data_IF_615918279881
#
_entry.id   IF_615918279881
#
_cell.length_a   1.000
_cell.length_b   1.000
_cell.length_c   1.000
_cell.angle_alpha   90.00
_cell.angle_beta   90.00
_cell.angle_gamma   90.00
#
_symmetry.space_group_name_H-M   'P 1'
#
loop_
_entity.id
_entity.type
_entity.pdbx_description
1 polymer ?
#
# COMPACT_ATOMS: atom_id res chain seq x y z
N UNK A 1 -16.53 73.36 -78.45
CA UNK A 1 -16.34 72.79 -77.39
C UNK A 1 -16.98 71.38 -77.07
N UNK A 2 -16.90 70.65 -77.28
CA UNK A 2 -17.89 69.48 -77.45
C UNK A 2 -17.53 68.75 -75.65
N UNK A 3 -18.69 68.95 -74.41
CA UNK A 3 -18.87 68.68 -73.52
C UNK A 3 -19.44 66.96 -73.35
N UNK A 4 -18.39 65.89 -73.33
CA UNK A 4 -18.50 65.15 -72.85
C UNK A 4 -18.84 64.59 -71.49
N UNK A 5 -19.90 64.40 -71.13
CA UNK A 5 -20.05 63.65 -70.05
C UNK A 5 -19.54 62.32 -69.84
N UNK A 6 -18.65 61.72 -68.65
CA UNK A 6 -18.47 60.80 -68.14
C UNK A 6 -19.82 59.67 -67.93
N UNK A 7 -19.53 58.42 -68.63
CA UNK A 7 -20.33 56.89 -68.45
C UNK A 7 -20.15 56.56 -67.27
N UNK A 8 -20.87 56.61 -66.52
CA UNK A 8 -21.19 55.88 -65.08
C UNK A 8 -21.30 54.88 -65.39
N UNK A 9 -20.69 53.82 -65.47
CA UNK A 9 -20.47 52.04 -65.44
C UNK A 9 -21.81 51.42 -64.60
N UNK A 10 -23.15 51.39 -64.61
CA UNK A 10 -23.98 50.42 -63.37
C UNK A 10 -23.74 48.88 -63.76
N UNK A 11 -22.53 48.81 -63.15
CA UNK A 11 -22.26 47.13 -63.35
C UNK A 11 -22.90 46.36 -61.78
N UNK A 12 -23.86 45.32 -62.09
CA UNK A 12 -23.75 44.92 -60.66
C UNK A 12 -23.16 44.26 -59.79
N UNK A 13 -23.44 45.19 -58.77
CA UNK A 13 -22.33 45.08 -57.52
C UNK A 13 -22.18 43.17 -57.50
N UNK A 14 -20.88 42.35 -57.14
CA UNK A 14 -20.59 41.19 -56.62
C UNK A 14 -21.11 40.54 -55.73
N UNK A 15 -21.92 39.47 -55.58
CA UNK A 15 -22.19 39.43 -54.34
C UNK A 15 -21.33 38.63 -53.61
N UNK A 16 -21.12 39.25 -52.61
CA UNK A 16 -20.05 38.33 -51.26
C UNK A 16 -20.55 36.88 -51.46
N UNK A 17 -19.50 35.78 -51.61
CA UNK A 17 -19.93 34.51 -51.16
C UNK A 17 -19.94 34.42 -49.90
N UNK A 18 -21.20 33.44 -49.57
CA UNK A 18 -21.45 33.40 -48.45
C UNK A 18 -20.68 32.14 -47.39
N UNK A 19 -20.10 33.11 -46.67
CA UNK A 19 -19.13 31.88 -46.01
C UNK A 19 -20.36 30.94 -45.50
N UNK A 20 -19.53 29.64 -45.76
CA UNK A 20 -20.30 28.39 -45.23
C UNK A 20 -20.11 28.11 -43.71
N UNK A 21 -20.58 28.49 -42.76
CA UNK A 21 -20.71 28.06 -41.53
C UNK A 21 -20.33 26.41 -41.38
N UNK A 22 -18.81 26.15 -40.55
CA UNK A 22 -18.88 24.77 -40.54
C UNK A 22 -20.20 24.42 -39.66
N UNK A 23 -20.88 23.59 -39.87
CA UNK A 23 -21.72 22.50 -39.20
C UNK A 23 -20.89 21.88 -37.84
N UNK A 24 -20.79 22.87 -37.09
CA UNK A 24 -20.34 22.15 -35.50
C UNK A 24 -21.25 21.28 -34.72
N UNK A 25 -22.21 21.64 -34.98
CA UNK A 25 -23.51 20.62 -34.05
C UNK A 25 -23.20 19.20 -34.51
N UNK A 26 -23.26 19.11 -36.08
CA UNK A 26 -23.30 17.87 -36.60
C UNK A 26 -21.78 17.21 -35.97
N UNK A 27 -20.96 17.43 -35.82
CA UNK A 27 -19.14 16.85 -35.64
C UNK A 27 -19.52 16.65 -33.51
N UNK A 28 -20.32 17.00 -32.78
CA UNK A 28 -20.19 16.83 -31.56
C UNK A 28 -21.41 15.66 -31.45
N UNK A 29 -22.42 15.68 -32.17
CA UNK A 29 -23.38 14.41 -32.18
C UNK A 29 -22.67 13.33 -32.50
N UNK A 30 -22.04 13.38 -33.73
CA UNK A 30 -21.29 11.67 -33.63
C UNK A 30 -20.29 11.17 -32.76
N UNK A 31 -19.31 12.64 -32.06
CA UNK A 31 -18.85 12.69 -31.27
C UNK A 31 -19.36 11.60 -30.01
N UNK A 32 -20.37 12.03 -29.63
CA UNK A 32 -20.97 12.17 -28.33
C UNK A 32 -22.15 10.47 -28.64
N UNK A 33 -22.30 10.47 -29.93
CA UNK A 33 -22.55 9.09 -30.36
C UNK A 33 -21.66 7.81 -30.33
N UNK A 34 -20.55 7.63 -30.74
CA UNK A 34 -19.40 7.42 -30.74
C UNK A 34 -19.07 6.70 -29.16
N UNK A 35 -18.72 8.02 -28.45
CA UNK A 35 -18.67 7.49 -26.72
C UNK A 35 -19.91 6.94 -26.20
N UNK A 36 -20.95 6.98 -26.42
CA UNK A 36 -21.72 6.62 -25.45
C UNK A 36 -22.13 4.89 -26.70
N UNK A 37 -21.93 4.84 -27.43
CA UNK A 37 -21.62 3.37 -28.58
C UNK A 37 -20.54 2.46 -27.48
N UNK A 38 -19.55 3.29 -27.47
CA UNK A 38 -18.33 2.54 -26.92
C UNK A 38 -18.27 2.68 -25.05
N UNK A 39 -19.10 3.53 -24.56
CA UNK A 39 -19.30 3.30 -23.37
C UNK A 39 -20.48 2.03 -23.11
N UNK A 40 -21.64 1.74 -24.20
CA UNK A 40 -22.33 0.64 -24.12
C UNK A 40 -21.54 -0.38 -24.04
N UNK A 41 -20.89 -0.91 -25.34
CA UNK A 41 -19.85 -2.00 -25.56
C UNK A 41 -18.59 -2.72 -24.54
N UNK A 42 -18.01 -1.14 -23.91
CA UNK A 42 -16.83 -1.61 -23.27
C UNK A 42 -17.47 -2.02 -21.81
N UNK A 43 -18.51 -1.05 -20.99
CA UNK A 43 -19.19 -1.55 -20.00
C UNK A 43 -19.46 -2.92 -19.43
N UNK A 44 -19.91 -3.96 -20.50
CA UNK A 44 -20.21 -5.37 -20.36
C UNK A 44 -18.66 -5.89 -20.00
N UNK A 45 -17.95 -5.56 -20.78
CA UNK A 45 -16.47 -6.34 -20.44
C UNK A 45 -15.85 -5.94 -19.70
N UNK A 46 -16.14 -4.83 -18.99
CA UNK A 46 -15.16 -3.86 -17.62
C UNK A 46 -14.91 -5.32 -17.00
N UNK A 47 -15.71 -6.12 -16.27
CA UNK A 47 -16.05 -7.25 -15.44
C UNK A 47 -15.11 -8.32 -15.79
N UNK A 48 -15.84 -8.91 -17.49
CA UNK A 48 -14.61 -9.14 -18.06
C UNK A 48 -13.39 -9.45 -17.72
N UNK A 49 -12.72 -8.80 -18.20
CA UNK A 49 -11.47 -8.05 -17.97
C UNK A 49 -10.27 -7.95 -16.45
N UNK A 50 -11.58 -7.69 -15.56
CA UNK A 50 -11.35 -7.52 -14.16
C UNK A 50 -11.44 -9.29 -13.75
N UNK A 51 -12.18 -10.06 -13.68
CA UNK A 51 -12.46 -11.48 -13.40
C UNK A 51 -11.35 -12.20 -14.10
N UNK A 52 -10.87 -11.86 -15.26
CA UNK A 52 -9.26 -12.10 -15.83
C UNK A 52 -7.83 -12.08 -14.95
N UNK A 53 -8.41 -10.44 -14.48
CA UNK A 53 -7.03 -9.91 -14.12
C UNK A 53 -7.10 -10.52 -12.58
N UNK A 54 -8.13 -10.76 -11.94
CA UNK A 54 -8.12 -11.32 -10.61
C UNK A 54 -7.86 -12.66 -10.83
N UNK A 55 -8.42 -13.32 -11.55
CA UNK A 55 -7.65 -14.95 -11.89
C UNK A 55 -6.61 -15.10 -12.13
N UNK A 56 -5.95 -14.25 -12.43
CA UNK A 56 -4.27 -14.84 -13.10
C UNK A 56 -3.58 -14.33 -11.81
N UNK A 57 -3.75 -13.38 -11.35
CA UNK A 57 -3.59 -12.50 -9.92
C UNK A 57 -3.43 -13.82 -8.89
N UNK A 58 -4.38 -14.68 -8.32
CA UNK A 58 -4.93 -15.33 -7.54
C UNK A 58 -3.80 -16.39 -8.21
N UNK A 59 -3.64 -17.38 -9.47
CA UNK A 59 -3.03 -18.52 -9.49
C UNK A 59 -1.53 -18.14 -9.38
N UNK A 60 -1.15 -16.55 -9.87
CA UNK A 60 0.40 -15.93 -9.17
C UNK A 60 0.54 -16.40 -7.76
N UNK A 61 -0.29 -15.34 -7.42
CA UNK A 61 -0.22 -15.02 -5.45
C UNK A 61 -0.51 -17.52 -4.73
N UNK A 62 -1.27 -17.76 -5.55
CA UNK A 62 -0.80 -19.46 -5.11
C UNK A 62 0.59 -20.36 -5.35
N UNK A 63 1.02 -20.03 -6.57
CA UNK A 63 2.18 -20.14 -6.92
C UNK A 63 3.33 -19.80 -5.79
N UNK A 64 3.57 -18.60 -5.64
CA UNK A 64 4.52 -17.54 -5.25
C UNK A 64 4.06 -18.20 -3.26
N UNK A 65 2.47 -18.23 -3.11
CA UNK A 65 3.04 -19.43 -1.64
C UNK A 65 3.30 -20.72 -1.47
N UNK A 66 2.86 -21.29 -2.73
CA UNK A 66 3.12 -22.66 -2.41
C UNK A 66 5.20 -22.60 -2.42
N UNK A 67 5.53 -21.84 -3.03
CA UNK A 67 7.18 -21.70 -3.23
C UNK A 67 7.56 -21.31 -1.92
N UNK A 68 7.19 -20.20 -0.83
CA UNK A 68 7.58 -19.69 -0.31
C UNK A 68 7.16 -20.25 1.16
N UNK A 69 6.21 -20.96 1.33
CA UNK A 69 5.77 -21.60 2.76
C UNK A 69 6.80 -22.52 3.55
N UNK A 70 7.07 -23.54 2.56
CA UNK A 70 8.07 -24.66 2.80
C UNK A 70 9.42 -24.13 3.68
N UNK A 71 9.10 -22.96 3.14
CA UNK A 71 11.19 -22.44 3.20
C UNK A 71 11.05 -22.02 4.64
N UNK A 72 12.54 -22.83 5.11
CA UNK A 72 12.88 -23.01 6.35
C UNK A 72 13.55 -21.28 7.25
N UNK A 73 13.30 -20.75 6.29
CA UNK A 73 13.51 -18.86 6.32
C UNK A 73 12.41 -18.07 6.80
N UNK A 74 11.92 -17.74 8.02
CA UNK A 74 11.13 -17.09 8.58
C UNK A 74 10.59 -15.93 7.56
N UNK A 75 11.05 -15.11 6.86
CA UNK A 75 10.95 -14.23 6.37
C UNK A 75 10.51 -14.75 4.94
N UNK A 76 10.70 -15.45 4.53
CA UNK A 76 9.60 -15.94 3.63
C UNK A 76 8.47 -16.38 3.75
N UNK A 77 8.11 -17.54 4.46
CA UNK A 77 6.84 -17.87 5.35
C UNK A 77 6.50 -16.51 5.46
N UNK A 78 6.71 -15.45 6.04
CA UNK A 78 5.91 -14.46 6.72
C UNK A 78 5.05 -13.64 4.96
N UNK A 79 5.81 -13.87 4.23
CA UNK A 79 6.14 -13.42 2.70
C UNK A 79 4.63 -14.15 1.89
N UNK A 80 4.81 -15.22 2.28
CA UNK A 80 3.85 -16.46 2.04
C UNK A 80 2.48 -16.12 2.98
N UNK A 81 2.80 -15.99 4.12
CA UNK A 81 1.39 -15.46 5.13
C UNK A 81 0.59 -14.28 4.14
N UNK A 82 1.33 -13.07 4.41
CA UNK A 82 1.11 -12.12 3.93
C UNK A 82 0.02 -12.28 2.22
N UNK A 83 0.98 -12.62 1.26
CA UNK A 83 0.22 -13.31 0.21
C UNK A 83 -0.82 -14.21 -0.02
N UNK A 84 -0.96 -15.08 1.18
CA UNK A 84 -2.39 -15.84 1.79
C UNK A 84 -3.56 -15.08 2.12
N UNK A 85 -3.40 -13.58 2.65
CA UNK A 85 -4.37 -12.62 2.80
C UNK A 85 -4.83 -11.80 1.65
N UNK A 86 -4.36 -11.81 0.76
CA UNK A 86 -4.94 -11.51 -0.69
C UNK A 86 -5.81 -12.46 -1.15
N UNK A 87 -6.00 -13.62 -0.89
CA UNK A 87 -7.51 -15.06 -1.28
C UNK A 87 -8.44 -14.37 -0.68
N UNK A 88 -8.30 -13.15 0.61
CA UNK A 88 -9.36 -13.07 1.59
C UNK A 88 -9.94 -11.84 1.10
N UNK A 89 -11.51 -12.21 1.09
CA UNK A 89 -12.61 -10.92 0.78
C UNK A 89 -12.69 -10.37 2.32
N UNK A 90 -11.97 -9.20 2.74
CA UNK A 90 -11.75 -8.51 3.58
C UNK A 90 -12.22 -7.10 3.45
N UNK A 91 -13.39 -6.15 4.29
CA UNK A 91 -14.01 -5.00 4.22
C UNK A 91 -12.92 -4.36 5.63
N UNK A 92 -12.65 -3.04 4.93
CA UNK A 92 -11.84 -2.12 5.53
C UNK A 92 -12.69 -1.59 6.39
N UNK A 93 -11.92 -1.54 7.90
CA UNK A 93 -12.64 -1.49 9.15
C UNK A 93 -11.27 -1.22 10.09
N UNK A 94 -11.93 0.29 10.93
CA UNK A 94 -10.73 0.71 11.54
C UNK A 94 -11.52 0.61 13.02
N UNK A 95 -12.76 0.38 13.44
CA UNK A 95 -13.58 0.42 14.28
C UNK A 95 -12.89 -0.02 15.95
N UNK A 96 -13.04 0.20 16.89
CA UNK A 96 -12.39 -0.37 18.08
C UNK A 96 -13.40 -1.48 18.53
N UNK A 97 -12.61 -2.99 18.71
CA UNK A 97 -13.25 -4.31 19.23
C UNK A 97 -12.70 -4.84 20.73
N UNK A 98 -13.94 -5.17 21.48
CA UNK A 98 -13.60 -5.74 22.14
C UNK A 98 -12.97 -7.34 22.25
N UNK A 99 -11.68 -7.25 22.66
CA UNK A 99 -10.66 -8.38 21.61
C UNK A 99 -10.55 -9.46 23.55
N UNK A 100 -10.46 -11.15 22.80
CA UNK A 100 -9.67 -11.51 23.93
C UNK A 100 -8.52 -11.20 23.74
N UNK A 101 -7.69 -11.48 25.50
CA UNK A 101 -6.22 -11.36 25.09
C UNK A 101 -5.35 -12.65 26.30
N UNK A 102 -4.41 -13.08 25.46
CA UNK A 102 -3.59 -13.11 24.38
C UNK A 102 -4.71 -13.61 23.49
N UNK A 103 -4.09 -13.40 21.74
CA UNK A 103 -4.61 -14.01 20.72
C UNK A 103 -6.25 -13.40 20.26
N UNK A 104 -6.65 -12.43 20.54
CA UNK A 104 -7.93 -11.69 20.31
C UNK A 104 -7.31 -10.99 18.61
N UNK A 105 -8.76 -11.63 18.12
CA UNK A 105 -9.29 -10.58 16.57
C UNK A 105 -10.36 -10.00 16.16
N UNK A 106 -10.40 -9.55 15.63
CA UNK A 106 -11.87 -8.66 14.73
C UNK A 106 -11.97 -9.98 13.98
N UNK A 107 -13.26 -9.44 13.24
CA UNK A 107 -14.15 -10.83 12.59
C UNK A 107 -12.85 -10.59 11.31
N UNK A 108 -12.97 -12.27 11.05
CA UNK A 108 -11.77 -11.92 10.01
C UNK A 108 -12.21 -11.84 8.41
N UNK A 109 -13.27 -11.24 7.80
CA UNK A 109 -13.73 -10.42 6.96
C UNK A 109 -13.95 -9.13 7.22
N UNK A 110 -12.84 -8.57 8.32
CA UNK A 110 -12.58 -7.11 8.35
C UNK A 110 -11.51 -7.03 8.89
N UNK A 111 -10.50 -5.75 8.96
CA UNK A 111 -9.33 -5.70 8.95
C UNK A 111 -8.61 -4.50 8.31
N UNK A 112 -7.60 -3.92 8.82
CA UNK A 112 -6.92 -2.50 8.22
C UNK A 112 -5.90 -3.04 8.08
N UNK A 113 -4.63 -2.19 7.68
CA UNK A 113 -3.31 -2.93 6.93
C UNK A 113 -2.28 -3.61 8.39
N UNK A 114 -2.52 -2.93 9.83
CA UNK A 114 -2.17 -3.76 10.60
C UNK A 114 -2.38 -5.01 10.68
N UNK A 115 -3.67 -5.30 10.67
CA UNK A 115 -4.41 -6.53 10.97
C UNK A 115 -4.00 -7.26 9.72
N UNK A 116 -3.29 -6.56 8.97
CA UNK A 116 -2.57 -7.74 7.75
C UNK A 116 -1.55 -8.24 8.36
N UNK A 117 -0.57 -7.29 9.10
CA UNK A 117 0.52 -7.98 9.45
C UNK A 117 0.53 -8.19 10.57
N UNK A 118 -0.35 -8.38 11.60
CA UNK A 118 -0.93 -8.48 12.95
C UNK A 118 -0.91 -10.82 12.09
N UNK A 119 -2.01 -10.72 11.75
CA UNK A 119 -2.41 -12.00 11.21
C UNK A 119 -1.46 -12.97 10.57
N UNK A 120 -0.55 -12.05 9.44
CA UNK A 120 0.28 -12.37 8.71
C UNK A 120 1.42 -13.37 10.18
N UNK A 121 1.79 -12.51 10.70
CA UNK A 121 2.59 -12.89 11.86
C UNK A 121 2.42 -14.21 12.83
N UNK A 122 0.56 -14.08 12.67
CA UNK A 122 -0.18 -15.16 13.61
C UNK A 122 -0.31 -16.05 13.12
N UNK A 123 -0.01 -16.47 11.91
CA UNK A 123 -0.54 -17.70 11.02
C UNK A 123 0.96 -18.53 11.33
N UNK A 124 1.94 -17.49 11.84
CA UNK A 124 3.63 -18.25 11.89
C UNK A 124 3.38 -18.89 13.11
N UNK A 125 2.36 -18.29 13.90
CA UNK A 125 2.75 -18.67 15.47
C UNK A 125 3.18 -17.27 16.74
N UNK A 126 3.15 -16.46 15.74
CA UNK A 126 3.79 -15.01 16.82
C UNK A 126 2.82 -14.16 16.44
N UNK A 127 2.50 -13.89 18.24
CA UNK A 127 1.30 -13.17 18.56
C UNK A 127 1.81 -11.52 18.71
N UNK A 128 1.80 -10.73 17.93
CA UNK A 128 1.77 -9.09 17.69
C UNK A 128 0.91 -8.79 18.92
N UNK A 129 -0.28 -8.89 19.24
CA UNK A 129 -0.97 -8.59 20.41
C UNK A 129 -0.23 -8.67 21.19
N UNK A 130 0.01 -9.71 21.66
CA UNK A 130 0.57 -10.39 22.86
C UNK A 130 2.01 -9.38 22.81
N UNK A 131 2.89 -9.60 22.13
CA UNK A 131 3.98 -8.84 22.30
C UNK A 131 4.02 -7.06 22.11
N UNK A 132 3.38 -6.66 21.73
CA UNK A 132 3.07 -5.47 22.11
C UNK A 132 2.44 -4.61 23.07
N UNK A 133 1.38 -5.45 23.95
CA UNK A 133 1.12 -4.93 24.91
C UNK A 133 1.53 -5.11 25.78
N UNK A 134 2.59 -6.00 26.01
CA UNK A 134 3.71 -6.78 26.68
C UNK A 134 4.73 -5.92 27.14
N UNK A 135 5.53 -5.39 26.01
CA UNK A 135 6.53 -4.39 26.03
C UNK A 135 5.39 -3.03 26.56
N UNK A 136 4.63 -2.47 26.11
CA UNK A 136 4.27 -1.25 25.88
C UNK A 136 3.93 -1.35 27.70
N UNK A 137 2.93 -2.56 28.47
CA UNK A 137 3.10 -2.31 30.05
C UNK A 137 4.44 -1.66 30.59
N UNK A 138 5.38 -2.52 30.13
CA UNK A 138 6.69 -1.99 30.95
C UNK A 138 7.06 -0.77 30.36
N UNK A 139 6.89 -0.36 29.02
CA UNK A 139 7.60 0.82 28.23
C UNK A 139 6.80 1.81 27.70
N UNK A 140 5.49 2.10 28.25
CA UNK A 140 4.79 2.82 28.07
C UNK A 140 5.19 4.01 27.02
N UNK A 141 6.06 4.37 27.60
CA UNK A 141 6.54 6.07 27.33
C UNK A 141 7.42 6.44 26.46
N UNK A 142 7.68 4.85 25.92
CA UNK A 142 8.93 4.83 24.88
C UNK A 142 8.02 4.55 23.54
N UNK A 143 6.68 4.31 23.21
CA UNK A 143 5.86 4.22 22.42
C UNK A 143 5.11 5.92 22.31
N UNK A 144 4.48 6.12 20.75
CA UNK A 144 4.30 7.39 20.43
C UNK A 144 2.56 7.56 21.08
N UNK A 145 2.66 8.99 22.02
CA UNK A 145 1.69 9.47 22.36
C UNK A 145 0.90 10.32 21.91
N UNK A 146 0.16 9.96 20.95
CA UNK A 146 -0.34 10.12 20.01
C UNK A 146 -2.07 10.13 20.27
N UNK A 147 -2.61 9.28 21.32
CA UNK A 147 -3.71 9.52 21.52
C UNK A 147 -4.34 9.55 23.02
N UNK A 148 -3.63 10.17 23.61
CA UNK A 148 -3.95 10.98 24.71
C UNK A 148 -4.44 9.70 26.03
N UNK A 149 -3.72 8.83 25.83
CA UNK A 149 -4.10 7.29 26.75
C UNK A 149 -2.93 7.65 27.59
N UNK A 150 -3.19 6.99 29.12
CA UNK A 150 -2.19 7.05 29.95
C UNK A 150 -1.96 5.50 30.08
N UNK A 151 -2.04 4.45 29.23
CA UNK A 151 -1.90 2.82 30.08
C UNK A 151 -1.96 2.11 28.55
N UNK A 152 -1.63 1.13 28.53
CA UNK A 152 -1.63 -0.08 27.15
C UNK A 152 -3.02 -0.10 27.17
N UNK A 153 -3.71 -0.73 25.99
CA UNK A 153 -5.15 -0.90 25.70
C UNK A 153 -4.68 -2.54 25.20
N UNK A 154 -4.90 -3.87 24.98
CA UNK A 154 -4.82 -4.95 24.43
C UNK A 154 -5.73 -4.69 22.90
N UNK A 155 -7.28 -4.36 23.14
CA UNK A 155 -7.37 -4.13 22.23
C UNK A 155 -7.32 -3.68 20.88
N UNK A 156 -6.34 -2.45 20.90
CA UNK A 156 -6.10 -1.64 20.09
C UNK A 156 -4.80 -1.47 19.48
N UNK A 157 -3.91 -1.21 20.78
CA UNK A 157 -2.71 -1.29 20.75
C UNK A 157 -1.42 -1.62 19.09
N UNK A 158 -1.93 -3.29 18.65
CA UNK A 158 -1.46 -4.20 17.73
C UNK A 158 -1.95 -3.62 16.48
N UNK A 159 -2.84 -2.80 16.63
CA UNK A 159 -3.70 -2.33 15.17
C UNK A 159 -3.35 -0.87 15.13
N UNK A 160 -2.53 -0.81 15.89
CA UNK A 160 -1.88 0.83 15.51
C UNK A 160 -0.09 0.84 15.15
N UNK A 161 -0.56 0.95 13.50
CA UNK A 161 0.97 1.02 13.04
C UNK A 161 2.20 1.93 13.19
N UNK A 162 2.28 3.24 14.09
CA UNK A 162 3.22 3.71 14.82
C UNK A 162 3.51 2.93 16.41
N UNK A 163 2.76 2.42 16.52
CA UNK A 163 3.36 1.16 17.42
C UNK A 163 4.02 0.06 17.44
N UNK A 164 3.63 -0.90 16.47
CA UNK A 164 4.07 -1.92 15.37
C UNK A 164 5.25 -1.30 15.17
N UNK A 165 5.39 -0.27 14.43
CA UNK A 165 7.06 0.00 14.04
C UNK A 165 7.36 0.79 15.14
N UNK A 166 7.50 1.13 16.58
CA UNK A 166 8.16 0.78 17.91
C UNK A 166 8.48 -0.23 18.07
N UNK A 167 7.30 -1.15 18.26
CA UNK A 167 7.56 -2.55 18.40
C UNK A 167 8.96 -3.32 17.64
N UNK A 168 8.74 -3.13 16.10
CA UNK A 168 9.75 -3.67 15.34
C UNK A 168 10.96 -3.04 15.71
N UNK A 169 11.36 -2.01 15.72
CA UNK A 169 12.43 -0.58 15.71
C UNK A 169 13.11 -1.17 17.34
N UNK A 170 12.63 -1.43 18.03
CA UNK A 170 12.70 -1.85 19.62
C UNK A 170 13.18 -3.45 19.67
N UNK A 171 12.70 -4.81 18.44
CA UNK A 171 13.01 -6.03 18.92
C UNK A 171 13.48 -6.62 17.75
N UNK A 172 13.28 -5.80 16.49
CA UNK A 172 13.45 -6.54 14.92
C UNK A 172 15.08 -5.65 14.92
N UNK A 173 14.81 -5.28 13.61
CA UNK A 173 16.31 -4.87 12.99
C UNK A 173 15.82 -3.70 12.31
N UNK A 174 16.07 -2.63 12.93
CA UNK A 174 15.70 -1.39 11.86
C UNK A 174 16.70 -0.67 10.59
N UNK A 175 16.47 -0.94 9.67
CA UNK A 175 16.94 -0.76 7.92
C UNK A 175 16.55 1.01 7.98
N UNK A 176 17.94 0.97 6.85
CA UNK A 176 17.63 2.78 6.18
C UNK A 176 16.25 2.46 4.84
N UNK A 177 16.17 3.83 5.62
CA UNK A 177 14.75 3.78 4.17
C UNK A 177 15.24 4.15 2.69
N UNK A 178 16.09 3.34 2.34
CA UNK A 178 16.50 3.23 1.02
C UNK A 178 15.51 3.27 -0.43
N UNK A 179 16.30 4.48 -1.07
CA UNK A 179 15.29 4.04 -2.67
C UNK A 179 15.66 3.38 -3.67
N UNK A 180 16.47 2.63 -3.31
CA UNK A 180 17.29 1.58 -4.07
C UNK A 180 16.21 0.08 -3.46
N UNK A 181 15.54 -0.79 -4.57
CA UNK A 181 15.00 -1.78 -4.35
C UNK A 181 15.57 -2.68 -3.74
N UNK A 182 17.13 -2.87 -4.09
CA UNK A 182 17.89 -4.05 -3.57
C UNK A 182 18.11 -4.07 -2.00
N UNK A 183 18.19 -3.05 -1.41
CA UNK A 183 18.24 -3.35 -0.05
C UNK A 183 16.86 -3.34 0.96
N UNK A 184 16.02 -3.75 0.44
CA UNK A 184 14.74 -4.40 0.58
C UNK A 184 15.05 -6.01 0.35
N UNK A 185 14.78 -7.01 0.87
CA UNK A 185 14.22 -8.29 1.14
C UNK A 185 12.57 -8.81 1.41
N UNK A 186 12.67 -10.21 0.67
CA UNK A 186 11.04 -10.20 0.72
C UNK A 186 11.07 -11.36 2.78
N UNK A 187 9.93 -10.73 2.73
CA UNK A 187 9.57 -10.40 4.18
C UNK A 187 9.68 -9.61 5.27
N UNK A 188 10.23 -8.68 4.68
CA UNK A 188 10.58 -6.99 5.21
C UNK A 188 9.20 -6.32 5.85
N UNK A 189 9.23 -5.82 6.53
CA UNK A 189 7.59 -4.97 7.18
C UNK A 189 8.22 -3.30 6.90
N UNK A 190 7.11 -2.75 5.80
CA UNK A 190 7.25 -1.42 5.85
C UNK A 190 6.68 -0.62 5.87
N UNK A 191 6.83 0.71 6.48
CA UNK A 191 5.74 1.87 6.89
C UNK A 191 5.44 2.66 6.21
N UNK A 192 4.61 3.41 5.76
CA UNK A 192 4.24 4.47 5.04
C UNK A 192 3.80 5.59 5.97
N UNK A 193 3.94 6.96 4.95
CA UNK A 193 3.21 8.19 5.42
C UNK A 193 2.54 8.34 4.05
N UNK A 194 1.36 7.92 4.29
CA UNK A 194 0.41 8.13 2.99
C UNK A 194 -0.01 9.81 2.98
N UNK A 195 0.10 10.73 2.10
CA UNK A 195 -0.38 11.86 1.81
C UNK A 195 -1.75 11.82 0.77
N UNK A 196 -3.01 11.74 1.24
CA UNK A 196 -4.11 12.33 0.30
C UNK A 196 -4.50 13.73 0.36
N UNK A 197 -4.76 14.43 -0.60
CA UNK A 197 -4.85 15.69 -0.95
C UNK A 197 -4.77 16.59 0.39
N UNK A 198 -5.69 17.65 0.90
CA UNK A 198 -5.21 18.40 1.51
C UNK A 198 -5.35 17.79 3.08
N UNK A 199 -5.11 16.98 3.73
CA UNK A 199 -4.72 16.06 4.97
C UNK A 199 -3.32 15.90 5.02
N UNK A 200 -2.63 17.14 5.66
CA UNK A 200 -1.56 17.45 5.96
C UNK A 200 -1.07 16.52 7.23
N UNK A 201 -1.80 15.96 7.94
CA UNK A 201 -1.52 14.90 8.53
C UNK A 201 -1.26 13.44 7.96
N UNK A 202 -0.74 13.32 7.00
CA UNK A 202 -0.96 11.84 6.25
C UNK A 202 -0.86 10.48 7.30
N UNK A 203 -1.06 9.86 7.00
CA UNK A 203 -2.01 8.70 7.29
C UNK A 203 -1.07 7.46 8.03
N UNK A 204 -0.71 7.21 8.44
CA UNK A 204 0.16 5.57 9.07
C UNK A 204 -0.15 4.61 8.31
N UNK A 205 0.73 3.91 7.22
CA UNK A 205 0.40 2.62 6.55
C UNK A 205 1.76 1.67 6.70
N UNK A 206 1.30 0.31 6.49
CA UNK A 206 2.33 -0.73 6.63
C UNK A 206 2.06 -1.90 5.90
N UNK A 207 2.75 -2.19 5.64
CA UNK A 207 2.52 -3.98 4.90
C UNK A 207 3.97 -4.55 5.22
N UNK A 208 4.03 -5.82 4.10
CA UNK A 208 4.66 -6.41 3.97
C UNK A 208 5.88 -7.20 2.79
N UNK A 209 6.77 -6.78 2.52
CA UNK A 209 7.42 -6.97 1.05
C UNK A 209 7.66 -8.63 0.86
N UNK A 210 7.23 -8.78 -0.55
CA UNK A 210 6.75 -9.64 -1.19
C UNK A 210 7.66 -10.27 -3.08
N UNK A 211 7.81 -11.27 -3.68
CA UNK A 211 8.01 -11.32 -4.24
C UNK A 211 7.19 -10.40 -5.07
N UNK A 212 7.42 -10.03 -6.70
CA UNK A 212 6.58 -9.61 -7.58
C UNK A 212 6.15 -11.32 -8.53
N UNK A 213 5.14 -10.61 -8.97
CA UNK A 213 4.05 -11.94 -9.68
C UNK A 213 4.69 -12.57 -10.93
N UNK A 214 6.30 -11.68 -11.63
CA UNK A 214 6.99 -11.99 -12.16
C UNK A 214 7.83 -13.57 -12.58
N UNK A 215 8.45 -13.93 -13.26
CA UNK A 215 9.78 -14.99 -12.97
C UNK A 215 10.87 -13.78 -12.60
N UNK A 216 11.37 -13.04 -12.72
CA UNK A 216 11.98 -12.60 -12.07
C UNK A 216 12.07 -12.20 -10.46
N UNK A 217 13.79 -12.58 -9.93
CA UNK A 217 13.85 -13.09 -8.48
C UNK A 217 14.10 -11.22 -7.54
N UNK A 218 14.13 -10.29 -8.29
CA UNK A 218 14.71 -9.16 -7.86
C UNK A 218 13.59 -7.93 -8.13
N UNK A 219 12.40 -8.93 -8.50
CA UNK A 219 11.57 -7.49 -7.73
C UNK A 219 10.39 -8.01 -6.30
N UNK A 220 10.35 -6.91 -5.88
CA UNK A 220 9.76 -6.96 -4.75
C UNK A 220 8.93 -5.79 -4.78
N UNK A 221 7.64 -6.85 -4.48
CA UNK A 221 6.21 -5.77 -4.32
C UNK A 221 6.14 -5.82 -2.66
N UNK A 222 4.47 -5.32 -2.88
CA UNK A 222 4.39 -5.29 -0.79
C UNK A 222 2.89 -6.07 -0.87
N UNK A 223 2.26 -6.59 -0.05
CA UNK A 223 1.02 -7.35 0.84
C UNK A 223 0.46 -5.85 1.47
N UNK A 224 -0.23 -4.88 1.48
CA UNK A 224 -0.86 -4.40 2.09
C UNK A 224 -2.65 -4.28 2.12
N UNK A 225 -3.03 -3.38 2.94
CA UNK A 225 -4.81 -3.19 2.65
C UNK A 225 -4.81 -1.98 2.58
N UNK A 226 -4.81 -0.97 2.09
CA UNK A 226 -5.29 0.49 1.71
C UNK A 226 -6.73 1.03 1.54
N UNK A 227 -7.41 0.28 1.61
CA UNK A 227 -9.08 0.10 1.67
C UNK A 227 -10.00 -0.75 0.72
N UNK A 228 -9.32 -0.98 0.08
CA UNK A 228 -10.08 -2.42 -0.86
C UNK A 228 -9.99 -3.86 -0.65
N UNK A 229 -9.38 -3.84 0.77
CA UNK A 229 -8.74 -4.98 1.25
C UNK A 229 -7.49 -5.16 0.87
N UNK A 230 -6.83 -6.97 1.42
CA UNK A 230 -5.55 -6.89 1.55
C UNK A 230 -5.08 -6.88 -0.38
N UNK A 231 -3.98 -6.61 -1.08
CA UNK A 231 -4.02 -6.42 -2.32
C UNK A 231 -2.22 -6.62 -2.30
N UNK A 232 -1.81 -7.26 -3.75
CA UNK A 232 -0.83 -7.18 -3.76
C UNK A 232 -0.40 -6.82 -4.72
N UNK A 233 0.99 -6.33 -4.56
CA UNK A 233 1.02 -4.78 -5.68
C UNK A 233 2.43 -3.99 -6.03
N UNK A 234 2.98 -3.69 -6.69
CA UNK A 234 4.05 -2.47 -7.46
C UNK A 234 3.95 -1.70 -6.67
N UNK A 235 3.71 -1.56 -5.43
CA UNK A 235 3.86 0.01 -5.23
C UNK A 235 5.06 -0.02 -3.66
N UNK A 236 5.68 -0.15 -3.89
CA UNK A 236 7.07 -0.28 -2.38
C UNK A 236 7.55 1.45 -2.34
N UNK A 237 7.96 1.89 -3.06
CA UNK A 237 7.89 3.49 -3.62
C UNK A 237 7.13 4.43 -4.04
N UNK A 238 5.38 3.71 -4.07
CA UNK A 238 4.64 4.80 -4.32
C UNK A 238 4.58 5.74 -3.37
N UNK A 239 4.89 5.71 -2.28
CA UNK A 239 4.72 6.44 -0.82
C UNK A 239 6.02 6.92 -0.44
N UNK A 240 5.85 7.70 0.73
CA UNK A 240 7.29 8.30 1.32
C UNK A 240 7.57 6.72 2.87
N UNK A 241 8.21 6.60 2.54
CA UNK A 241 8.75 5.15 3.30
C UNK A 241 9.61 5.74 4.70
N UNK A 242 8.63 5.71 5.47
CA UNK A 242 9.25 6.23 6.98
C UNK A 242 9.46 5.25 8.24
N UNK A 243 9.60 4.15 7.75
CA UNK A 243 9.88 2.82 8.39
C UNK A 243 10.25 1.38 7.57
N UNK A 244 11.52 0.64 7.83
CA UNK A 244 12.13 -0.58 7.31
C UNK A 244 12.23 -1.14 8.45
N UNK A 245 11.86 -2.53 8.53
CA UNK A 245 12.16 -3.91 9.38
C UNK A 245 12.26 -4.93 8.97
N UNK A 246 13.35 -5.84 10.09
CA UNK A 246 13.15 -6.72 9.19
C UNK A 246 13.44 -7.79 11.08
N UNK A 247 12.10 -8.40 11.16
CA UNK A 247 11.66 -9.05 12.69
C UNK A 247 11.35 -10.37 12.21
N UNK A 248 12.44 -11.46 12.75
CA UNK A 248 11.84 -12.77 12.80
C UNK A 248 12.14 -13.31 14.45
N UNK A 249 10.95 -13.54 15.47
CA UNK A 249 11.30 -13.85 16.38
C UNK A 249 11.91 -14.94 17.13
N UNK A 250 12.67 -15.04 17.91
CA UNK A 250 13.20 -16.44 17.90
C UNK A 250 15.22 -15.85 17.90
N UNK A 251 15.23 -15.10 16.67
CA UNK A 251 16.75 -14.85 16.59
C UNK A 251 17.21 -13.84 17.54
N UNK A 252 18.20 -14.22 18.84
CA UNK A 252 18.76 -13.45 20.06
C UNK A 252 19.13 -12.33 18.71
N UNK A 253 18.91 -10.59 19.41
CA UNK A 253 20.09 -9.89 18.70
C UNK A 253 21.06 -9.89 19.33
N UNK A 254 22.27 -10.74 18.18
CA UNK A 254 23.31 -10.47 18.47
C UNK A 254 24.14 -9.19 18.74
N UNK A 255 23.76 -7.94 19.00
CA UNK A 255 24.44 -6.32 18.73
C UNK A 255 24.29 -6.28 19.92
N UNK A 256 23.41 -6.67 20.90
CA UNK A 256 23.64 -5.86 22.08
C UNK A 256 24.30 -6.41 23.41
N UNK A 257 25.03 -7.62 23.32
CA UNK A 257 25.54 -8.14 24.64
C UNK A 257 27.58 -7.83 23.81
N UNK A 258 27.93 -7.21 22.44
CA UNK A 258 29.07 -7.08 22.55
C UNK A 258 29.61 -5.53 22.81
N UNK A 259 28.64 -4.76 23.01
CA UNK A 259 29.27 -3.25 23.91
C UNK A 259 29.63 -3.32 25.19
N UNK A 260 29.12 -4.54 26.07
CA UNK A 260 29.21 -4.23 27.46
C UNK A 260 30.20 -5.16 28.03
N UNK A 261 31.01 -5.93 27.16
CA UNK A 261 32.48 -6.52 27.76
C UNK A 261 33.63 -5.82 27.77
N UNK A 262 33.47 -4.58 26.51
CA UNK A 262 34.82 -3.97 26.58
C UNK A 262 35.44 -2.65 27.40
N UNK A 263 34.03 -2.59 28.69
CA UNK A 263 34.27 -1.34 29.33
C UNK A 263 35.11 -1.71 30.97
N UNK A 264 36.04 -2.85 31.05
CA UNK A 264 36.34 -3.04 32.59
C UNK A 264 37.13 -3.62 32.65
N UNK A 265 38.43 -2.74 32.22
CA UNK A 265 39.81 -2.89 32.37
C UNK A 265 40.45 -2.73 33.85
N UNK A 266 40.63 -3.43 34.87
CA UNK A 266 40.78 -3.64 36.35
C UNK A 266 42.95 -2.42 36.24
N UNK A 267 42.55 -1.38 36.51
CA UNK A 267 44.38 -0.45 37.47
C UNK A 267 44.78 -1.72 38.37
N UNK A 268 45.68 -1.70 38.25
CA UNK A 268 46.53 -2.37 39.09
C UNK A 268 47.26 -1.14 39.86
N UNK A 269 47.09 -1.60 41.63
CA UNK A 269 48.11 -0.25 42.30
C UNK A 269 49.64 -1.12 42.24
#
# INVERSE_FOLDING_TARGET
MLNLQPIEYVGRTPSRPKKKHPNLIGGWVLLLMTLGIGFVIIRPMVPFLQSKRAHATKANAERAIGELKESKDFAKRLAAAALARTTEIVEYDSGYYDLSYPGGDIPSHKGICADLVVRSYRSLGVDLQELVHEDMAENFRLYPQLWERKEPDSNIDHRRVPNLQRYFSRYGKELENSPSIDDYEVGDVVGWRLSFGALEQGGSHIGIVVPGPGARSDEKWVVHNIGSGPEWEDKLFDYEIVGHYRFAPGRESSTASAENEAGISPTPH
#
